data_IF_777562297876
#
_entry.id   IF_777562297876
#
_cell.length_a   1.000
_cell.length_b   1.000
_cell.length_c   1.000
_cell.angle_alpha   90.00
_cell.angle_beta   90.00
_cell.angle_gamma   90.00
#
_symmetry.space_group_name_H-M   'P 1'
#
loop_
_entity.id
_entity.type
_entity.pdbx_description
1 polymer ?
#
# COMPACT_ATOMS: atom_id res chain seq x y z
N UNK A 1 0.03 7.33 22.21
CA UNK A 1 -1.27 8.10 22.96
C UNK A 1 -1.85 8.21 23.62
N UNK A 2 -1.98 8.74 24.77
CA UNK A 2 -2.28 8.92 26.13
C UNK A 2 -4.19 8.71 25.58
N UNK A 3 -4.68 8.04 26.14
CA UNK A 3 -6.07 7.48 26.47
C UNK A 3 -6.99 9.22 27.12
N UNK A 4 -7.45 10.31 26.03
CA UNK A 4 -8.39 11.16 27.01
C UNK A 4 -9.15 10.95 27.85
N UNK A 5 -8.75 11.25 29.20
CA UNK A 5 -9.35 11.00 30.24
C UNK A 5 -11.20 11.62 29.99
N UNK A 6 -12.19 10.16 30.55
CA UNK A 6 -13.19 10.87 30.23
C UNK A 6 -13.71 11.88 31.49
N UNK A 7 -14.05 12.90 30.84
CA UNK A 7 -15.01 14.40 31.34
C UNK A 7 -16.12 13.52 32.61
N UNK A 8 -15.43 14.07 33.86
CA UNK A 8 -16.78 14.21 35.08
C UNK A 8 -17.65 15.21 34.20
N UNK A 9 -19.01 14.21 35.02
CA UNK A 9 -20.26 15.15 35.30
C UNK A 9 -20.10 16.61 35.53
N UNK A 10 -20.72 17.18 35.32
CA UNK A 10 -20.80 18.66 36.35
C UNK A 10 -22.31 18.91 35.99
N UNK A 11 -22.83 18.73 37.25
CA UNK A 11 -24.35 19.56 37.42
C UNK A 11 -24.93 20.55 36.83
N UNK A 12 -23.76 21.93 37.07
CA UNK A 12 -24.14 23.19 36.61
C UNK A 12 -24.30 23.64 35.34
N UNK A 13 -23.54 22.52 34.32
CA UNK A 13 -23.69 23.03 32.61
C UNK A 13 -25.41 22.85 32.54
N UNK A 14 -25.65 23.87 31.91
CA UNK A 14 -26.96 23.93 31.02
C UNK A 14 -27.88 22.85 31.16
N UNK A 15 -28.91 22.32 31.26
CA UNK A 15 -29.72 21.33 30.25
C UNK A 15 -29.72 20.97 29.24
N UNK A 16 -30.23 21.91 28.39
CA UNK A 16 -29.87 21.70 27.16
C UNK A 16 -28.31 22.02 26.28
N UNK A 17 -27.77 21.52 26.99
CA UNK A 17 -26.27 20.83 26.54
C UNK A 17 -25.89 19.68 26.72
N UNK A 18 -25.54 18.66 25.51
CA UNK A 18 -25.43 17.79 25.66
C UNK A 18 -23.90 17.66 26.42
N UNK A 19 -23.39 17.24 27.72
CA UNK A 19 -21.92 17.10 28.02
C UNK A 19 -21.33 16.36 27.44
N UNK A 20 -21.56 15.03 27.21
CA UNK A 20 -20.92 14.44 25.99
C UNK A 20 -19.80 14.49 24.70
N UNK A 21 -20.88 15.59 24.57
CA UNK A 21 -20.89 15.84 22.85
C UNK A 21 -19.81 17.79 23.25
N UNK A 22 -19.87 18.17 24.35
CA UNK A 22 -19.26 19.22 24.55
C UNK A 22 -17.57 19.18 23.71
N UNK A 23 -16.93 20.48 22.93
CA UNK A 23 -15.45 20.47 22.56
C UNK A 23 -14.80 19.81 23.59
N UNK A 24 -13.47 19.47 23.19
CA UNK A 24 -12.61 19.09 23.84
C UNK A 24 -11.24 20.64 24.82
N UNK A 25 -11.34 20.37 25.87
CA UNK A 25 -11.02 21.52 26.50
C UNK A 25 -11.69 23.12 27.09
N UNK A 26 -12.93 22.60 27.02
CA UNK A 26 -14.44 23.46 27.01
C UNK A 26 -14.37 23.65 28.73
N UNK A 27 -14.59 24.48 28.94
CA UNK A 27 -15.40 24.39 30.50
C UNK A 27 -16.13 25.03 30.73
N UNK A 28 -17.12 24.77 31.97
CA UNK A 28 -18.39 25.47 32.58
C UNK A 28 -17.90 26.21 33.76
N UNK A 29 -18.18 26.97 34.24
CA UNK A 29 -17.94 28.10 35.41
C UNK A 29 -19.41 28.79 35.94
N UNK A 30 -20.20 28.39 36.78
CA UNK A 30 -21.32 28.46 37.42
C UNK A 30 -21.94 30.09 38.05
N UNK A 31 -20.66 30.51 38.19
CA UNK A 31 -20.10 32.09 38.74
C UNK A 31 -21.09 33.28 37.92
N UNK A 32 -21.68 34.06 38.61
CA UNK A 32 -22.58 34.94 37.85
C UNK A 32 -23.90 34.45 36.70
N UNK A 33 -24.05 34.67 36.00
CA UNK A 33 -24.59 34.37 34.54
C UNK A 33 -24.42 32.73 34.01
N UNK A 34 -23.42 32.50 34.52
CA UNK A 34 -22.37 31.10 34.18
C UNK A 34 -21.76 31.12 32.89
N UNK A 35 -20.56 31.26 32.46
CA UNK A 35 -19.72 31.07 31.64
C UNK A 35 -18.62 30.12 30.90
N UNK A 36 -19.12 29.92 29.49
CA UNK A 36 -17.75 28.82 28.80
C UNK A 36 -16.54 29.39 28.84
N UNK A 37 -15.50 28.88 29.26
CA UNK A 37 -14.03 29.13 29.20
C UNK A 37 -13.30 28.25 29.17
N UNK A 38 -12.27 28.35 28.41
CA UNK A 38 -11.32 27.66 27.54
C UNK A 38 -10.02 28.01 28.72
N UNK A 39 -8.62 26.80 28.60
CA UNK A 39 -7.83 26.95 29.21
C UNK A 39 -6.23 27.35 28.48
N UNK A 40 -5.79 28.32 27.69
CA UNK A 40 -4.54 28.11 27.40
C UNK A 40 -3.13 28.84 28.16
N UNK A 41 -1.80 28.13 27.42
CA UNK A 41 -0.86 28.78 27.78
C UNK A 41 -0.24 30.10 27.10
N UNK A 42 0.15 30.88 28.02
CA UNK A 42 1.05 32.12 27.56
C UNK A 42 2.17 31.40 27.42
N UNK A 43 3.14 32.80 26.81
CA UNK A 43 4.43 32.60 26.07
C UNK A 43 5.51 32.14 26.96
N UNK A 44 5.01 32.43 28.28
CA UNK A 44 6.02 32.07 29.69
C UNK A 44 5.20 30.65 30.45
N UNK A 45 4.17 30.09 29.52
CA UNK A 45 3.79 28.42 29.92
C UNK A 45 2.77 28.39 31.17
N UNK A 46 2.15 30.02 31.87
CA UNK A 46 1.39 29.94 32.71
C UNK A 46 0.48 29.52 31.91
N UNK A 47 -0.53 28.68 32.69
CA UNK A 47 -1.99 28.42 32.44
C UNK A 47 -3.04 29.68 32.71
N UNK A 48 -3.73 30.29 31.63
CA UNK A 48 -4.73 30.90 31.50
C UNK A 48 -5.81 30.57 31.42
N UNK A 49 -6.98 31.19 32.01
CA UNK A 49 -8.48 30.99 31.65
C UNK A 49 -8.45 32.44 30.63
N UNK A 50 -9.57 31.39 29.74
CA UNK A 50 -10.14 32.54 28.92
C UNK A 50 -11.80 32.41 28.72
N UNK A 51 -12.62 33.70 28.60
CA UNK A 51 -14.08 33.05 28.72
C UNK A 51 -14.28 33.40 27.09
N UNK A 52 -14.87 31.92 26.93
CA UNK A 52 -15.30 32.58 25.22
C UNK A 52 -17.22 32.16 25.15
N UNK A 53 -18.14 32.30 26.06
CA UNK A 53 -19.16 32.30 25.67
C UNK A 53 -19.99 32.28 26.92
N UNK A 54 -21.29 33.39 27.26
CA UNK A 54 -21.88 32.69 28.28
C UNK A 54 -22.86 31.39 28.35
N UNK A 55 -23.48 31.46 29.20
CA UNK A 55 -24.00 29.81 29.50
C UNK A 55 -25.49 29.59 28.57
N UNK A 56 -25.89 30.90 27.98
CA UNK A 56 -27.12 30.80 27.08
C UNK A 56 -26.61 30.03 25.93
N UNK A 57 -25.67 30.02 24.90
CA UNK A 57 -24.82 29.52 23.71
C UNK A 57 -25.39 27.82 23.51
N UNK A 58 -25.72 28.26 22.47
CA UNK A 58 -25.89 26.30 21.66
C UNK A 58 -24.67 25.67 22.28
N UNK A 59 -24.56 24.69 22.20
CA UNK A 59 -23.92 23.18 21.68
C UNK A 59 -23.06 23.37 20.28
N UNK A 60 -24.08 23.90 19.43
CA UNK A 60 -23.43 24.19 18.04
C UNK A 60 -22.57 25.19 18.02
N UNK A 61 -22.68 26.69 18.81
CA UNK A 61 -22.25 27.94 18.84
C UNK A 61 -20.70 27.75 19.45
N UNK A 62 -20.86 26.58 20.65
CA UNK A 62 -19.58 26.22 21.21
C UNK A 62 -18.81 25.35 20.32
N UNK A 63 -18.87 24.36 19.72
CA UNK A 63 -18.07 24.12 18.65
C UNK A 63 -17.51 25.20 17.42
N UNK A 64 -18.66 26.06 17.12
CA UNK A 64 -18.25 26.60 16.17
C UNK A 64 -16.69 27.51 16.29
N UNK A 65 -17.36 28.51 17.92
CA UNK A 65 -16.15 29.31 18.79
C UNK A 65 -14.42 28.84 19.15
N UNK A 66 -14.85 27.16 19.12
CA UNK A 66 -13.92 26.61 19.17
C UNK A 66 -12.98 26.34 18.13
N UNK A 67 -13.63 26.28 17.20
CA UNK A 67 -13.19 26.06 15.82
C UNK A 67 -12.57 27.65 15.44
N UNK A 68 -13.12 28.37 15.52
CA UNK A 68 -12.91 29.76 15.42
C UNK A 68 -11.46 30.06 15.90
N UNK A 69 -11.30 29.73 17.64
CA UNK A 69 -10.14 29.90 18.28
C UNK A 69 -8.91 29.21 17.87
N UNK A 70 -9.27 27.58 17.13
CA UNK A 70 -8.34 27.25 17.02
C UNK A 70 -7.89 27.64 15.78
N UNK A 71 -8.06 28.44 14.92
CA UNK A 71 -7.54 28.80 13.78
C UNK A 71 -7.96 27.59 12.78
N UNK A 72 -8.85 26.25 13.07
CA UNK A 72 -9.04 25.12 12.20
C UNK A 72 -10.01 25.51 10.96
N UNK A 73 -9.35 26.11 9.72
CA UNK A 73 -10.43 26.61 8.81
C UNK A 73 -10.57 25.12 8.40
N UNK A 74 -12.11 24.30 8.56
CA UNK A 74 -13.20 23.65 8.11
C UNK A 74 -12.73 23.21 6.45
N UNK A 75 -12.81 24.45 6.47
CA UNK A 75 -12.18 24.27 4.36
C UNK A 75 -11.21 24.06 3.39
N UNK A 76 -10.13 23.93 4.55
CA UNK A 76 -8.74 23.91 3.83
C UNK A 76 -9.11 22.66 3.19
N UNK A 77 -7.61 21.84 2.49
CA UNK A 77 -7.49 20.98 2.36
C UNK A 77 -6.82 19.91 3.14
N UNK A 78 -6.25 20.79 4.25
CA UNK A 78 -5.70 20.17 5.48
C UNK A 78 -6.81 19.50 6.45
N UNK A 79 -7.91 20.48 6.55
CA UNK A 79 -8.71 19.54 7.49
C UNK A 79 -9.48 18.45 6.57
N UNK A 80 -9.87 18.92 4.92
CA UNK A 80 -10.61 17.43 4.55
C UNK A 80 -9.88 16.93 4.57
N UNK A 81 -8.55 16.42 4.48
CA UNK A 81 -7.76 15.59 4.40
C UNK A 81 -7.57 14.33 5.98
N UNK A 82 -7.68 15.40 6.63
CA UNK A 82 -7.76 14.64 8.31
C UNK A 82 -9.18 14.38 8.30
N UNK A 83 -10.18 15.00 8.36
CA UNK A 83 -11.71 13.87 8.23
C UNK A 83 -11.66 12.87 7.51
N UNK A 84 -11.07 13.06 6.31
CA UNK A 84 -11.10 11.59 5.53
C UNK A 84 -10.19 10.55 6.06
N UNK A 85 -9.31 10.93 6.63
CA UNK A 85 -8.29 9.74 7.70
C UNK A 85 -9.15 9.02 9.00
N UNK A 86 -9.90 10.05 9.47
CA UNK A 86 -10.69 9.69 10.45
C UNK A 86 -11.91 8.69 10.20
N UNK A 87 -12.42 8.79 8.83
CA UNK A 87 -13.83 8.21 8.65
C UNK A 87 -13.41 6.75 8.34
N UNK A 88 -14.27 5.88 8.69
CA UNK A 88 -13.77 4.33 8.68
C UNK A 88 -14.09 3.99 7.08
N UNK A 89 -14.54 4.76 6.20
CA UNK A 89 -13.74 4.45 5.06
C UNK A 89 -12.43 4.12 5.00
N UNK A 90 -12.02 5.55 5.39
CA UNK A 90 -10.02 5.25 5.30
C UNK A 90 -9.58 3.90 6.06
N UNK A 91 -10.52 4.17 7.50
CA UNK A 91 -9.95 2.56 8.02
C UNK A 91 -9.91 1.36 7.75
N UNK A 92 -10.78 0.83 6.88
CA UNK A 92 -11.42 -0.15 6.09
C UNK A 92 -9.77 -0.19 5.10
N UNK A 93 -9.02 0.25 4.82
CA UNK A 93 -7.98 0.14 3.43
C UNK A 93 -6.92 -0.81 4.18
N UNK A 94 -6.52 -1.18 3.16
CA UNK A 94 -5.19 -2.10 3.42
C UNK A 94 -4.10 -0.99 4.13
N UNK A 95 -3.18 -1.41 4.66
CA UNK A 95 -2.04 -0.61 5.60
C UNK A 95 -1.00 -0.40 4.65
N UNK A 96 -0.71 -0.97 3.30
CA UNK A 96 -0.55 -0.53 2.04
C UNK A 96 -0.94 0.57 1.50
N UNK A 97 -2.19 1.23 1.68
CA UNK A 97 -2.88 2.05 0.91
C UNK A 97 -2.91 2.99 1.92
N UNK A 98 -2.92 2.48 2.88
CA UNK A 98 -2.48 3.83 3.93
C UNK A 98 -0.96 4.76 4.72
N UNK A 99 -0.13 3.81 3.78
CA UNK A 99 1.04 3.85 3.87
C UNK A 99 1.29 5.35 2.40
N UNK A 100 0.38 4.69 1.32
CA UNK A 100 0.61 5.20 0.35
C UNK A 100 -0.70 6.58 -0.03
N UNK A 101 -1.63 6.61 0.72
CA UNK A 101 -2.44 7.90 0.90
C UNK A 101 -1.50 8.95 2.24
N UNK A 102 -1.46 8.51 3.13
CA UNK A 102 0.02 9.32 4.08
C UNK A 102 0.78 9.94 3.42
N UNK A 103 1.53 9.57 2.24
CA UNK A 103 2.96 9.43 1.55
C UNK A 103 2.37 10.99 0.33
N UNK A 104 1.32 10.73 -0.23
CA UNK A 104 0.41 11.86 -1.06
C UNK A 104 0.27 13.02 -0.36
N UNK A 105 -0.49 12.54 0.48
CA UNK A 105 -1.24 13.34 1.54
C UNK A 105 0.19 14.60 2.36
N UNK A 106 1.10 13.65 2.11
CA UNK A 106 2.41 15.14 3.05
C UNK A 106 3.14 15.62 1.64
N UNK A 107 2.95 14.93 0.63
CA UNK A 107 3.51 15.54 -0.77
C UNK A 107 2.46 16.67 -1.19
N UNK A 108 1.22 16.52 -1.15
CA UNK A 108 0.46 17.63 -1.65
C UNK A 108 0.07 18.75 -0.29
N UNK A 109 0.01 18.82 0.89
CA UNK A 109 -0.60 19.56 2.09
C UNK A 109 1.12 20.85 2.34
N UNK A 110 2.28 20.33 1.43
CA UNK A 110 3.23 20.45 1.62
C UNK A 110 3.54 21.64 0.20
N UNK A 111 2.94 21.57 -1.01
CA UNK A 111 3.04 22.50 -2.20
C UNK A 111 2.97 23.67 -1.65
N UNK A 112 4.50 24.49 -2.05
CA UNK A 112 4.48 25.72 -2.16
C UNK A 112 2.95 26.48 -2.71
N UNK A 113 2.14 27.81 -2.75
CA UNK A 113 1.49 28.18 -3.11
C UNK A 113 1.88 29.53 -4.08
N UNK A 114 1.37 30.30 -4.86
CA UNK A 114 2.06 31.78 -5.24
C UNK A 114 1.94 32.49 -4.07
N UNK A 115 1.32 32.26 -3.08
CA UNK A 115 0.69 32.94 -1.72
C UNK A 115 1.39 32.56 -0.85
N UNK A 116 2.49 32.23 -1.26
CA UNK A 116 3.60 31.73 -0.22
C UNK A 116 2.97 30.63 1.19
N UNK A 117 1.69 30.53 1.06
CA UNK A 117 0.96 29.61 2.04
C UNK A 117 1.52 27.88 1.23
N UNK A 118 1.28 27.44 1.98
CA UNK A 118 1.33 25.73 1.65
C UNK A 118 -0.17 25.15 1.14
N UNK A 119 -0.17 24.39 0.06
CA UNK A 119 -1.68 23.75 -0.75
C UNK A 119 -2.34 23.44 0.32
N UNK A 120 -2.15 22.57 1.50
CA UNK A 120 -2.67 22.36 2.18
C UNK A 120 -4.06 23.21 3.32
N UNK A 121 -3.25 24.46 2.95
CA UNK A 121 -4.23 25.79 3.87
C UNK A 121 -5.26 26.67 2.93
N UNK A 122 -5.05 26.03 1.44
CA UNK A 122 -5.85 26.72 0.49
C UNK A 122 -7.46 25.93 1.09
N UNK A 123 -8.92 26.64 0.81
CA UNK A 123 -9.87 26.35 0.99
C UNK A 123 -10.29 25.52 0.10
N UNK A 124 -10.84 24.11 -0.20
CA UNK A 124 -11.16 23.31 -0.96
C UNK A 124 -12.22 23.93 -2.12
N UNK A 125 -12.91 25.14 -1.81
CA UNK A 125 -13.68 25.77 -2.89
C UNK A 125 -13.12 26.78 -3.85
N UNK A 126 -11.75 26.60 -3.64
CA UNK A 126 -10.60 27.75 -4.60
C UNK A 126 -10.18 26.56 -5.40
N UNK A 127 -10.35 25.39 -5.23
CA UNK A 127 -9.56 24.22 -6.05
C UNK A 127 -10.22 24.53 -7.45
N UNK A 128 -9.82 24.21 -8.71
CA UNK A 128 -10.52 24.24 -10.19
C UNK A 128 -9.52 23.42 -10.63
N UNK A 129 -10.16 22.60 -11.70
CA UNK A 129 -9.14 21.78 -12.57
C UNK A 129 -8.05 22.39 -13.10
N UNK A 130 -7.88 23.86 -13.67
CA UNK A 130 -6.82 23.88 -13.98
C UNK A 130 -5.69 23.96 -13.07
N UNK A 131 -6.34 24.43 -11.36
CA UNK A 131 -4.83 24.62 -10.15
C UNK A 131 -4.67 22.82 -10.35
N UNK A 132 -5.66 21.99 -10.23
CA UNK A 132 -5.11 20.30 -9.72
C UNK A 132 -4.41 20.56 -10.91
N UNK A 133 -4.48 20.11 -12.46
CA UNK A 133 -3.69 19.86 -13.86
C UNK A 133 -2.12 21.03 -13.29
N UNK A 134 -2.20 21.70 -13.32
CA UNK A 134 -0.79 22.78 -12.70
C UNK A 134 -0.25 21.59 -11.54
N UNK A 135 -0.66 21.77 -10.44
CA UNK A 135 -0.11 20.69 -9.51
C UNK A 135 0.53 19.38 -10.30
N UNK A 136 -0.35 18.58 -10.46
CA UNK A 136 -0.07 17.35 -11.09
C UNK A 136 1.07 17.05 -12.32
N UNK A 137 1.56 18.49 -13.17
CA UNK A 137 2.21 18.78 -13.87
C UNK A 137 3.28 19.22 -13.25
N UNK A 138 3.48 19.62 -12.40
CA UNK A 138 4.79 20.49 -11.80
C UNK A 138 5.61 18.75 -10.55
N UNK A 139 4.32 17.99 -10.27
CA UNK A 139 4.88 17.07 -9.58
C UNK A 139 5.62 16.17 -10.35
N UNK A 140 5.08 16.16 -11.97
CA UNK A 140 5.62 15.23 -13.25
C UNK A 140 6.75 15.89 -13.90
N UNK A 141 6.98 17.00 -14.15
CA UNK A 141 8.40 17.71 -14.29
C UNK A 141 9.48 17.66 -13.54
N UNK A 142 9.21 17.80 -12.06
CA UNK A 142 10.23 16.93 -10.97
C UNK A 142 10.51 15.96 -10.94
N UNK A 143 10.48 14.94 -11.85
CA UNK A 143 11.02 14.28 -12.79
C UNK A 143 10.30 12.31 -11.95
N UNK A 144 9.30 12.81 -11.60
CA UNK A 144 8.47 11.47 -10.77
C UNK A 144 6.90 11.67 -11.68
N UNK A 145 6.74 11.26 -12.43
CA UNK A 145 5.65 10.66 -13.66
C UNK A 145 4.54 10.28 -12.33
N UNK A 146 5.18 8.74 -11.32
CA UNK A 146 4.57 7.95 -10.64
C UNK A 146 4.03 8.42 -9.59
N UNK A 147 4.64 9.14 -8.70
CA UNK A 147 4.53 10.13 -7.30
C UNK A 147 3.46 10.99 -7.65
N UNK A 148 3.48 11.94 -8.66
CA UNK A 148 2.10 13.02 -9.38
C UNK A 148 0.52 12.29 -9.66
N UNK A 149 0.91 10.87 -10.32
CA UNK A 149 -0.07 10.05 -10.41
C UNK A 149 -0.55 9.34 -9.26
N UNK A 150 0.04 9.17 -8.40
CA UNK A 150 -0.54 8.49 -6.99
C UNK A 150 -1.06 9.72 -6.37
N UNK A 151 -0.64 10.81 -6.33
CA UNK A 151 -0.87 12.10 -5.49
C UNK A 151 -2.80 12.44 -6.45
N UNK A 152 -2.39 12.24 -7.82
CA UNK A 152 -3.94 13.02 -8.22
C UNK A 152 -4.74 12.12 -7.90
N UNK A 153 -4.39 10.80 -7.62
CA UNK A 153 -5.23 9.26 -7.29
C UNK A 153 -5.22 9.95 -5.88
N UNK A 154 -4.54 9.68 -5.14
CA UNK A 154 -5.17 10.23 -3.70
C UNK A 154 -6.36 11.75 -3.46
N UNK A 155 -5.89 12.54 -3.98
CA UNK A 155 -6.63 13.76 -4.03
C UNK A 155 -7.85 13.96 -4.79
N UNK A 156 -7.85 13.17 -6.10
CA UNK A 156 -9.48 12.09 -6.61
C UNK A 156 -10.48 11.92 -5.59
N UNK A 157 -9.89 10.95 -4.64
CA UNK A 157 -9.95 10.02 -3.70
C UNK A 157 -10.72 10.84 -2.02
N UNK A 158 -10.10 11.67 -1.86
CA UNK A 158 -10.35 12.64 -0.61
C UNK A 158 -11.59 14.08 -0.88
N UNK A 159 -11.32 14.63 -2.24
CA UNK A 159 -12.05 15.85 -2.70
C UNK A 159 -13.61 15.29 -3.06
N UNK A 160 -13.36 13.70 -3.67
CA UNK A 160 -14.81 12.87 -4.03
C UNK A 160 -15.53 12.58 -2.69
N UNK A 161 -14.97 12.28 -1.18
CA UNK A 161 -15.34 11.99 0.02
C UNK A 161 -16.07 13.24 0.45
N UNK A 162 -15.18 14.55 0.32
CA UNK A 162 -15.31 15.78 0.63
C UNK A 162 -16.47 16.62 0.06
N UNK A 163 -16.78 16.08 -1.51
CA UNK A 163 -17.89 16.61 -1.90
C UNK A 163 -19.16 15.80 -1.42
N UNK A 164 -19.33 14.53 -1.33
CA UNK A 164 -20.16 13.70 -0.39
C UNK A 164 -20.65 14.37 0.56
N UNK A 165 -19.63 15.02 1.34
CA UNK A 165 -19.77 15.64 2.96
C UNK A 165 -20.60 17.31 2.84
N UNK A 166 -20.57 17.67 1.46
CA UNK A 166 -21.20 19.00 1.58
C UNK A 166 -19.36 20.46 1.50
N UNK A 167 -18.61 20.07 1.57
CA UNK A 167 -16.85 20.88 1.42
C UNK A 167 -16.68 21.44 0.13
N UNK A 168 -17.47 20.19 -0.77
CA UNK A 168 -17.37 21.38 -2.15
C UNK A 168 -18.31 20.60 -2.97
N UNK A 169 -18.95 21.24 -4.38
CA UNK A 169 -19.79 20.96 -4.85
C UNK A 169 -19.31 19.91 -5.79
N UNK A 170 -18.69 20.15 -6.46
CA UNK A 170 -17.70 19.35 -7.67
C UNK A 170 -16.60 19.29 -7.43
N UNK A 171 -16.36 17.75 -7.62
CA UNK A 171 -14.67 17.10 -7.66
C UNK A 171 -13.80 17.53 -8.89
N UNK A 172 -12.71 18.82 -8.12
CA UNK A 172 -12.17 19.13 -9.55
C UNK A 172 -10.98 18.37 -10.28
N UNK A 173 -10.66 17.54 -9.17
CA UNK A 173 -9.98 16.50 -9.77
C UNK A 173 -10.16 15.51 -10.43
N UNK A 174 -11.28 15.57 -10.77
CA UNK A 174 -12.33 14.35 -11.91
C UNK A 174 -11.62 14.98 -13.43
N UNK A 175 -11.32 14.39 -14.58
CA UNK A 175 -11.13 14.79 -16.17
C UNK A 175 -9.69 14.94 -15.71
N UNK A 176 -8.76 15.11 -15.22
CA UNK A 176 -7.31 15.97 -14.94
C UNK A 176 -6.87 14.60 -15.84
N UNK A 177 -5.80 15.14 -16.26
CA UNK A 177 -4.74 14.30 -17.22
C UNK A 177 -4.02 13.68 -15.98
N UNK A 178 -3.94 12.39 -15.99
CA UNK A 178 -2.41 11.83 -15.76
C UNK A 178 -1.45 11.40 -16.61
N UNK A 179 -0.03 11.44 -15.49
CA UNK A 179 1.21 11.99 -16.22
C UNK A 179 1.23 10.01 -16.42
N UNK A 180 1.18 10.03 -17.59
CA UNK A 180 1.85 8.60 -18.18
C UNK A 180 3.23 8.40 -18.28
N UNK A 181 3.71 7.26 -17.02
CA UNK A 181 5.29 6.47 -17.25
C UNK A 181 4.90 5.46 -18.02
N UNK A 182 5.69 5.52 -19.50
CA UNK A 182 5.97 4.41 -20.26
C UNK A 182 6.67 3.31 -19.55
N UNK A 183 6.42 2.13 -18.80
CA UNK A 183 6.82 1.22 -18.11
C UNK A 183 7.26 0.45 -19.21
N UNK A 184 8.76 0.28 -20.19
CA UNK A 184 8.85 -0.99 -21.09
C UNK A 184 8.71 -2.14 -19.90
N UNK A 185 7.17 -2.88 -20.71
CA UNK A 185 6.85 -3.99 -19.65
C UNK A 185 7.94 -5.52 -20.73
N UNK A 186 8.45 -5.82 -19.55
CA UNK A 186 9.68 -6.77 -20.12
C UNK A 186 8.76 -8.24 -20.05
N UNK A 187 9.68 -8.92 -20.75
CA UNK A 187 9.53 -10.52 -20.93
C UNK A 187 10.77 -11.27 -20.42
N UNK A 188 10.94 -11.77 -19.60
CA UNK A 188 12.26 -12.57 -19.66
C UNK A 188 12.53 -13.31 -20.25
N UNK A 189 13.55 -13.45 -21.10
CA UNK A 189 14.27 -14.42 -21.80
C UNK A 189 13.77 -15.73 -21.26
N UNK A 190 13.58 -16.78 -21.55
CA UNK A 190 13.77 -18.29 -20.99
C UNK A 190 15.15 -18.70 -20.94
N UNK A 191 16.43 -19.05 -21.36
CA UNK A 191 17.49 -18.91 -20.70
C UNK A 191 18.04 -18.08 -20.08
N UNK A 192 17.75 -17.07 -20.08
CA UNK A 192 18.12 -15.88 -19.43
C UNK A 192 17.49 -16.25 -17.63
N UNK A 193 16.16 -16.54 -17.91
CA UNK A 193 15.45 -16.42 -16.58
C UNK A 193 16.17 -18.11 -15.46
N UNK A 194 15.90 -18.80 -16.44
CA UNK A 194 16.35 -20.48 -15.93
C UNK A 194 17.64 -20.09 -15.38
N UNK A 195 19.11 -19.64 -16.28
CA UNK A 195 19.99 -18.95 -15.79
C UNK A 195 20.15 -18.60 -14.51
N UNK A 196 19.28 -17.50 -13.91
CA UNK A 196 19.10 -16.69 -13.30
C UNK A 196 18.60 -17.39 -12.33
N UNK A 197 17.47 -18.29 -12.17
CA UNK A 197 17.64 -19.41 -11.24
C UNK A 197 18.47 -20.45 -10.54
N UNK A 198 19.71 -20.66 -11.35
CA UNK A 198 20.36 -21.51 -11.35
C UNK A 198 21.29 -21.09 -10.25
N UNK A 199 21.21 -19.81 -10.73
CA UNK A 199 22.34 -19.22 -10.31
C UNK A 199 22.20 -18.54 -9.23
N UNK A 200 20.68 -17.97 -8.70
CA UNK A 200 20.35 -18.19 -7.49
C UNK A 200 20.18 -19.21 -6.46
N UNK A 201 20.09 -20.38 -6.80
CA UNK A 201 20.48 -21.91 -5.86
C UNK A 201 21.36 -22.11 -5.92
N UNK A 202 22.61 -22.09 -6.62
CA UNK A 202 23.93 -22.27 -6.43
C UNK A 202 24.91 -21.07 -5.56
N UNK A 203 24.24 -19.90 -5.59
CA UNK A 203 24.33 -18.76 -4.79
C UNK A 203 24.08 -18.68 -3.37
N UNK A 204 23.06 -19.27 -3.91
CA UNK A 204 22.52 -19.84 -2.07
C UNK A 204 22.83 -20.84 -1.19
N UNK A 205 23.72 -21.54 -1.85
CA UNK A 205 24.49 -22.47 -0.83
C UNK A 205 25.99 -22.13 -0.87
N UNK A 206 26.27 -21.06 -0.91
CA UNK A 206 27.50 -20.32 -0.44
C UNK A 206 27.94 -20.01 1.19
N UNK A 207 28.75 -19.94 1.76
CA UNK A 207 28.93 -19.54 3.25
C UNK A 207 28.18 -18.35 3.33
N UNK A 208 27.38 -18.01 4.56
CA UNK A 208 27.34 -16.47 4.82
C UNK A 208 28.35 -15.35 4.40
N UNK A 209 29.52 -15.23 4.74
CA UNK A 209 30.65 -14.47 4.54
C UNK A 209 31.41 -14.77 3.05
N UNK A 210 30.58 -15.65 2.32
CA UNK A 210 30.99 -15.64 1.18
C UNK A 210 30.72 -14.69 0.17
N UNK A 211 31.54 -13.77 -0.75
CA UNK A 211 30.91 -12.66 -1.50
C UNK A 211 30.42 -12.91 -2.63
N UNK A 212 29.13 -12.85 -3.13
CA UNK A 212 28.25 -12.65 -4.02
C UNK A 212 27.72 -13.82 -3.85
N UNK A 213 27.16 -14.40 -2.41
CA UNK A 213 26.01 -15.14 -2.17
C UNK A 213 24.88 -14.24 -1.79
N UNK A 214 23.67 -15.08 -2.07
CA UNK A 214 22.24 -14.77 -1.72
C UNK A 214 21.72 -15.69 -0.95
N UNK A 215 20.21 -15.14 -0.23
CA UNK A 215 19.65 -15.96 0.50
C UNK A 215 19.25 -17.61 -0.55
N UNK A 216 19.43 -18.72 0.48
CA UNK A 216 19.30 -19.79 -0.07
C UNK A 216 17.51 -19.83 -1.01
N UNK A 217 16.17 -18.98 -0.21
CA UNK A 217 15.04 -18.95 -0.62
C UNK A 217 14.71 -18.76 -1.85
N UNK A 218 15.89 -18.10 -2.58
CA UNK A 218 15.65 -16.98 -3.72
C UNK A 218 15.18 -17.79 -5.16
N UNK A 219 16.07 -18.33 -5.16
CA UNK A 219 16.23 -19.67 -6.23
C UNK A 219 14.38 -20.38 -6.21
N UNK A 220 14.14 -20.58 -4.58
CA UNK A 220 12.72 -21.34 -4.87
C UNK A 220 11.42 -20.19 -5.16
N UNK A 221 11.67 -19.38 -4.23
CA UNK A 221 10.86 -18.15 -4.92
C UNK A 221 10.68 -17.19 -6.02
N UNK A 222 11.50 -17.79 -6.98
CA UNK A 222 12.26 -17.85 -8.55
C UNK A 222 10.99 -18.84 -8.92
N UNK A 223 11.23 -20.34 -8.78
CA UNK A 223 10.70 -21.14 -9.60
C UNK A 223 9.12 -21.25 -9.10
N UNK A 224 8.89 -21.63 -8.06
CA UNK A 224 7.58 -21.14 -7.47
C UNK A 224 6.86 -19.91 -8.07
N UNK A 225 7.72 -18.64 -8.30
CA UNK A 225 6.60 -17.52 -8.96
C UNK A 225 6.58 -18.01 -10.39
N UNK A 226 7.36 -18.48 -11.11
CA UNK A 226 6.74 -18.54 -12.24
C UNK A 226 6.44 -19.71 -12.82
N UNK A 227 6.49 -21.27 -12.35
CA UNK A 227 5.48 -22.27 -12.28
C UNK A 227 3.98 -22.17 -12.08
N UNK A 228 3.79 -20.95 -10.76
CA UNK A 228 2.46 -21.04 -9.96
C UNK A 228 2.03 -19.65 -10.55
N UNK A 229 2.76 -18.96 -11.68
CA UNK A 229 2.15 -17.67 -11.90
C UNK A 229 2.03 -16.93 -10.46
N UNK A 230 2.81 -16.81 -9.66
CA UNK A 230 2.57 -15.90 -8.01
C UNK A 230 2.94 -14.41 -8.22
N UNK A 231 2.37 -13.47 -7.58
CA UNK A 231 3.34 -12.84 -6.89
C UNK A 231 4.42 -12.68 -6.06
N UNK A 232 5.22 -12.53 -5.71
CA UNK A 232 6.28 -12.80 -4.59
C UNK A 232 5.58 -12.65 -3.05
N UNK A 233 4.54 -11.87 -3.29
CA UNK A 233 3.80 -11.85 -2.02
C UNK A 233 2.89 -13.21 -1.57
N UNK A 234 2.24 -13.86 -2.88
CA UNK A 234 1.43 -14.66 -2.90
C UNK A 234 2.55 -15.99 -2.86
N UNK A 235 3.80 -16.25 -2.95
CA UNK A 235 4.97 -17.22 -2.92
C UNK A 235 5.17 -16.65 -1.45
N UNK A 236 5.71 -15.85 -0.85
CA UNK A 236 6.17 -15.78 0.79
C UNK A 236 4.81 -16.10 1.58
N UNK A 237 3.63 -16.00 1.26
CA UNK A 237 2.50 -16.87 2.15
C UNK A 237 2.42 -18.53 2.06
N UNK A 238 2.60 -18.87 0.94
CA UNK A 238 2.27 -20.42 0.95
C UNK A 238 2.74 -21.09 1.96
N UNK A 239 1.71 -22.11 2.44
CA UNK A 239 2.04 -22.86 3.47
C UNK A 239 1.57 -23.96 3.88
N UNK A 240 1.82 -25.03 4.24
CA UNK A 240 1.73 -26.50 4.23
C UNK A 240 0.06 -26.94 3.75
N UNK A 241 -0.73 -25.96 4.34
CA UNK A 241 -2.42 -26.02 4.04
C UNK A 241 -2.72 -25.97 2.36
N UNK A 242 -1.60 -25.39 1.35
CA UNK A 242 -1.62 -25.52 -0.21
C UNK A 242 -1.31 -26.54 -0.89
N UNK A 243 -0.53 -27.24 0.01
CA UNK A 243 -0.02 -28.71 -0.34
C UNK A 243 -1.39 -29.68 -0.62
N UNK A 244 -1.46 -29.85 -1.82
CA UNK A 244 -3.14 -31.08 -1.81
C UNK A 244 -2.67 -32.25 -2.72
N UNK A 245 -2.78 -33.31 -2.86
CA UNK A 245 -2.16 -34.58 -3.21
C UNK A 245 -2.21 -34.19 -4.55
N UNK A 246 -3.35 -33.54 -5.87
CA UNK A 246 -2.91 -32.74 -7.23
C UNK A 246 -2.83 -31.74 -7.22
N UNK A 247 -2.11 -31.05 -6.61
CA UNK A 247 -0.73 -30.20 -6.76
C UNK A 247 -1.27 -29.00 -5.71
N UNK A 248 -0.73 -27.58 -6.04
CA UNK A 248 -0.63 -26.03 -5.19
C UNK A 248 -2.13 -25.71 -4.91
N UNK A 249 -2.94 -25.47 -3.76
CA UNK A 249 -3.40 -23.98 -3.92
C UNK A 249 -3.31 -23.20 -3.78
N UNK A 250 -3.41 -22.27 -4.71
CA UNK A 250 -2.56 -21.03 -4.78
C UNK A 250 -3.54 -20.04 -3.70
N UNK A 251 -3.31 -19.03 -3.05
CA UNK A 251 -3.43 -18.14 -1.81
C UNK A 251 -3.34 -16.90 -2.78
N UNK A 252 -4.05 -16.31 -3.79
CA UNK A 252 -4.08 -15.42 -4.51
C UNK A 252 -4.90 -13.64 -3.71
N UNK A 253 -3.84 -12.83 -4.37
CA UNK A 253 -4.91 -11.49 -3.72
C UNK A 253 -5.39 -10.50 -4.92
N UNK A 254 -5.86 -9.16 -4.62
CA UNK A 254 -6.07 -8.62 -5.33
C UNK A 254 -7.10 -8.76 -6.38
N UNK A 255 -8.14 -9.58 -5.51
CA UNK A 255 -9.38 -10.38 -6.14
C UNK A 255 -9.26 -10.99 -6.91
N UNK A 256 -8.27 -11.80 -7.31
CA UNK A 256 -8.03 -12.96 -8.21
C UNK A 256 -8.28 -13.98 -7.60
N UNK A 257 -8.99 -14.85 -8.69
CA UNK A 257 -9.42 -16.17 -7.88
C UNK A 257 -8.10 -17.51 -7.71
N UNK A 258 -8.77 -17.87 -6.63
CA UNK A 258 -7.87 -19.24 -6.40
C UNK A 258 -7.79 -20.27 -7.14
N UNK A 259 -6.81 -21.08 -7.71
CA UNK A 259 -6.86 -22.25 -8.55
C UNK A 259 -5.66 -23.58 -7.62
N UNK A 260 -5.68 -24.69 -8.38
CA UNK A 260 -5.09 -25.60 -7.86
C UNK A 260 -3.77 -25.84 -9.53
N UNK A 261 -2.67 -25.39 -9.10
CA UNK A 261 -1.94 -25.80 -9.94
C UNK A 261 -1.16 -27.30 -9.77
N UNK A 262 -1.40 -28.02 -10.44
CA UNK A 262 -0.87 -29.70 -10.53
C UNK A 262 0.39 -29.44 -10.77
N UNK A 263 0.61 -30.79 -10.14
CA UNK A 263 1.89 -30.74 -9.87
C UNK A 263 2.79 -31.52 -11.11
N UNK A 264 3.82 -31.15 -11.73
CA UNK A 264 4.64 -31.71 -12.38
C UNK A 264 6.13 -31.79 -11.86
N UNK A 265 6.98 -32.99 -12.52
CA UNK A 265 8.30 -32.92 -11.91
C UNK A 265 8.78 -32.12 -11.11
N UNK A 266 9.07 -30.86 -12.47
CA UNK A 266 9.79 -29.58 -11.90
C UNK A 266 9.20 -28.83 -10.63
N UNK A 267 8.02 -29.07 -11.22
CA UNK A 267 7.05 -28.26 -9.90
C UNK A 267 7.25 -28.98 -8.35
N UNK A 268 7.04 -30.58 -8.33
CA UNK A 268 7.47 -30.72 -7.26
C UNK A 268 8.88 -30.69 -6.36
N UNK A 269 9.72 -30.80 -7.26
CA UNK A 269 11.08 -30.59 -6.47
C UNK A 269 11.07 -29.42 -6.32
N UNK A 270 10.57 -28.01 -7.15
CA UNK A 270 10.90 -26.90 -6.41
C UNK A 270 10.20 -26.81 -4.94
N UNK A 271 9.31 -27.67 -4.87
CA UNK A 271 8.36 -27.65 -3.40
C UNK A 271 8.99 -28.30 -2.54
N UNK A 272 9.68 -29.18 -2.63
CA UNK A 272 10.09 -30.37 -1.89
C UNK A 272 11.32 -29.84 -1.31
N UNK A 273 12.34 -28.84 -2.48
CA UNK A 273 13.83 -27.99 -1.72
C UNK A 273 13.35 -27.04 -0.94
N UNK A 274 12.09 -26.06 -1.44
CA UNK A 274 11.76 -25.63 -0.33
C UNK A 274 11.17 -25.77 1.25
N UNK A 275 10.70 -26.93 1.13
CA UNK A 275 10.44 -27.69 2.36
C UNK A 275 11.99 -28.26 3.33
N UNK A 276 12.96 -28.64 2.32
CA UNK A 276 14.16 -29.06 2.87
C UNK A 276 14.78 -28.26 3.41
N UNK A 277 14.86 -26.80 2.39
CA UNK A 277 15.42 -25.47 3.26
C UNK A 277 15.18 -25.40 4.78
N UNK A 278 13.66 -25.37 4.43
CA UNK A 278 13.04 -24.99 5.81
C UNK A 278 13.19 -25.87 7.02
N UNK A 279 13.36 -27.05 6.77
CA UNK A 279 13.55 -27.82 7.30
C UNK A 279 14.86 -27.84 8.17
N UNK A 280 16.03 -27.87 7.55
CA UNK A 280 17.41 -27.02 7.54
C UNK A 280 17.77 -25.94 8.62
N UNK A 281 17.04 -24.93 8.37
CA UNK A 281 16.54 -23.60 8.90
C UNK A 281 15.84 -23.70 10.40
N UNK A 282 14.97 -24.80 10.38
CA UNK A 282 13.94 -25.00 11.85
C UNK A 282 15.13 -25.98 12.63
N UNK A 283 15.53 -26.73 12.08
CA UNK A 283 16.45 -27.73 13.42
C UNK A 283 17.19 -26.64 13.93
N UNK A 284 17.72 -25.98 13.29
CA UNK A 284 18.76 -24.98 14.31
C UNK A 284 17.98 -23.88 15.40
N UNK A 285 16.56 -23.49 15.56
CA UNK A 285 15.41 -22.81 15.62
C UNK A 285 15.28 -23.46 17.29
N UNK A 286 15.28 -22.48 17.95
CA UNK A 286 14.97 -22.89 19.75
C UNK A 286 13.63 -23.01 20.09
N UNK A 287 13.05 -21.56 18.97
CA UNK A 287 11.38 -22.14 19.14
C UNK A 287 10.41 -22.90 18.67
N UNK A 288 9.35 -23.66 19.21
CA UNK A 288 8.23 -24.51 19.17
C UNK A 288 7.53 -24.07 17.75
N UNK A 289 7.68 -24.94 17.14
CA UNK A 289 7.46 -24.96 15.14
C UNK A 289 5.28 -24.96 15.66
N UNK A 290 4.57 -24.45 14.86
CA UNK A 290 3.33 -24.87 14.84
C UNK A 290 2.85 -26.04 14.40
N UNK A 291 1.78 -26.68 14.74
CA UNK A 291 1.61 -28.19 14.59
C UNK A 291 0.33 -27.90 13.34
N UNK A 292 0.04 -26.32 13.38
CA UNK A 292 -1.34 -25.61 12.59
C UNK A 292 -0.75 -25.46 10.89
N UNK A 293 -0.58 -26.70 10.19
CA UNK A 293 0.05 -26.15 8.86
C UNK A 293 -0.19 -25.07 8.15
N UNK A 294 -1.81 -24.35 8.30
CA UNK A 294 -2.17 -23.03 7.95
C UNK A 294 -0.99 -21.94 8.93
N UNK A 295 -0.04 -22.09 9.85
CA UNK A 295 1.04 -21.15 9.84
C UNK A 295 2.47 -21.40 9.93
N UNK A 296 2.22 -22.71 8.93
CA UNK A 296 3.45 -23.07 8.35
C UNK A 296 3.82 -22.63 6.94
N UNK A 297 5.06 -21.64 6.93
CA UNK A 297 5.32 -21.17 5.62
C UNK A 297 6.47 -21.71 4.98
N UNK A 298 6.36 -22.14 3.55
CA UNK A 298 6.87 -22.65 2.87
C UNK A 298 8.28 -22.22 2.77
N UNK A 299 7.98 -20.68 2.48
CA UNK A 299 9.46 -20.06 2.40
C UNK A 299 9.26 -19.57 3.83
N UNK A 300 10.81 -18.93 4.56
CA UNK A 300 10.85 -18.72 5.42
C UNK A 300 12.21 -17.68 5.66
N UNK A 301 12.14 -17.37 6.21
CA UNK A 301 13.38 -16.23 6.52
C UNK A 301 14.82 -17.30 7.63
N UNK A 302 15.86 -16.54 7.24
CA UNK A 302 17.23 -17.81 7.95
C UNK A 302 17.04 -17.18 9.73
N UNK A 303 15.81 -16.66 10.28
CA UNK A 303 15.63 -17.09 11.47
C UNK A 303 14.56 -18.20 11.86
N UNK A 304 14.11 -18.65 10.69
CA UNK A 304 12.94 -19.87 10.81
C UNK A 304 11.32 -18.89 11.03
N UNK A 305 11.31 -17.70 10.79
CA UNK A 305 10.08 -17.09 10.91
C UNK A 305 9.72 -16.67 8.75
N UNK A 306 8.00 -16.64 8.96
CA UNK A 306 7.54 -15.69 8.21
C UNK A 306 8.63 -15.18 7.48
N UNK A 307 8.88 -15.07 5.75
CA UNK A 307 9.57 -14.44 4.87
C UNK A 307 8.83 -13.16 4.81
N UNK A 308 9.28 -11.73 5.18
CA UNK A 308 8.50 -10.65 4.45
C UNK A 308 9.21 -9.98 3.56
N UNK A 309 7.51 -9.71 2.67
CA UNK A 309 7.69 -9.19 1.49
C UNK A 309 8.94 -8.09 0.49
N UNK A 310 9.21 -7.08 1.84
CA UNK A 310 10.05 -6.03 2.10
C UNK A 310 11.71 -6.92 1.97
N UNK A 311 11.89 -7.83 2.66
CA UNK A 311 13.13 -8.70 2.61
C UNK A 311 13.21 -9.62 1.09
N UNK A 312 12.37 -10.09 0.54
CA UNK A 312 12.20 -10.87 -0.21
C UNK A 312 12.88 -9.97 -1.83
N UNK A 313 11.95 -8.69 -1.67
CA UNK A 313 12.80 -7.74 -2.57
C UNK A 313 13.72 -6.87 -2.50
N UNK A 314 14.32 -6.63 -1.54
CA UNK A 314 15.74 -6.47 -0.84
C UNK A 314 16.70 -7.57 -1.66
N UNK A 315 16.58 -8.88 -1.30
CA UNK A 315 17.26 -10.03 -1.87
C UNK A 315 17.11 -10.07 -3.11
N UNK A 316 16.01 -9.65 -3.78
CA UNK A 316 15.80 -10.01 -5.00
C UNK A 316 16.56 -8.49 -6.21
N UNK A 317 16.68 -7.70 -5.13
CA UNK A 317 17.01 -6.05 -5.62
C UNK A 317 19.04 -6.45 -5.63
N UNK A 318 19.48 -6.98 -4.88
CA UNK A 318 20.59 -7.42 -4.32
C UNK A 318 21.36 -8.70 -5.13
N UNK A 319 20.56 -9.85 -5.66
CA UNK A 319 21.03 -10.22 -6.33
C UNK A 319 21.17 -9.75 -8.18
N UNK A 320 20.15 -9.39 -8.61
CA UNK A 320 19.87 -8.86 -9.97
C UNK A 320 20.70 -7.70 -10.20
N UNK A 321 21.42 -6.76 -9.55
CA UNK A 321 22.43 -5.90 -9.42
C UNK A 321 23.86 -6.38 -9.11
N UNK A 322 23.88 -7.56 -8.51
CA UNK A 322 25.26 -8.53 -8.31
C UNK A 322 25.50 -9.05 -9.63
N UNK A 323 24.26 -9.78 -10.59
CA UNK A 323 24.16 -10.74 -11.54
C UNK A 323 24.78 -9.53 -13.11
N UNK A 324 24.50 -8.01 -12.92
CA UNK A 324 24.69 -6.65 -13.75
C UNK A 324 26.23 -6.71 -13.23
N UNK A 325 26.53 -6.62 -12.62
CA UNK A 325 28.19 -6.24 -11.84
C UNK A 325 28.79 -7.02 -12.67
N UNK A 326 28.69 -8.47 -12.30
CA UNK A 326 28.92 -10.02 -12.44
C UNK A 326 29.20 -10.06 -14.11
N UNK A 327 28.69 -9.63 -14.98
CA UNK A 327 28.25 -9.19 -16.44
C UNK A 327 27.51 -10.83 -16.66
N UNK A 328 27.31 -10.84 -15.75
CA UNK A 328 26.37 -12.43 -16.16
C UNK A 328 24.89 -12.20 -16.51
N UNK A 329 24.19 -10.90 -16.81
CA UNK A 329 23.44 -10.63 -17.27
C UNK A 329 23.35 -9.56 -18.06
N UNK A 330 23.20 -8.31 -19.27
CA UNK A 330 23.00 -6.77 -19.54
C UNK A 330 21.65 -6.35 -18.98
N UNK A 331 22.04 -5.10 -19.19
CA UNK A 331 20.90 -4.13 -18.42
C UNK A 331 19.37 -3.96 -19.07
N UNK A 332 19.42 -4.67 -20.61
CA UNK A 332 18.37 -5.24 -21.37
C UNK A 332 17.49 -6.42 -20.81
N UNK A 333 18.32 -7.33 -20.48
CA UNK A 333 17.97 -8.65 -19.90
C UNK A 333 17.68 -9.05 -18.23
N UNK A 334 17.68 -7.24 -18.07
CA UNK A 334 17.20 -6.87 -16.49
C UNK A 334 15.84 -7.20 -16.31
N UNK A 335 15.32 -7.67 -15.47
CA UNK A 335 13.71 -8.13 -15.49
C UNK A 335 13.26 -8.06 -14.31
N UNK A 336 11.98 -7.69 -13.42
CA UNK A 336 11.70 -7.58 -12.19
C UNK A 336 11.16 -8.76 -11.74
N UNK A 337 11.18 -9.37 -10.48
CA UNK A 337 10.44 -10.41 -9.96
C UNK A 337 9.34 -10.78 -10.36
N UNK A 338 8.66 -9.93 -10.49
CA UNK A 338 6.77 -9.81 -10.65
C UNK A 338 7.13 -10.16 -12.24
N UNK A 339 7.77 -10.22 -13.02
CA UNK A 339 7.75 -10.37 -14.17
C UNK A 339 7.94 -11.84 -14.87
N UNK A 340 8.48 -12.91 -13.65
CA UNK A 340 8.38 -14.19 -13.51
C UNK A 340 6.70 -14.71 -13.76
N UNK A 341 5.81 -14.35 -13.36
CA UNK A 341 4.12 -14.24 -13.05
C UNK A 341 4.10 -13.86 -14.62
N UNK A 342 4.36 -12.49 -15.26
CA UNK A 342 4.29 -12.57 -16.58
C UNK A 342 4.71 -13.46 -17.92
N UNK A 343 5.97 -13.84 -17.43
CA UNK A 343 6.88 -15.04 -18.26
C UNK A 343 5.48 -16.23 -17.75
N UNK A 344 5.57 -16.69 -17.14
CA UNK A 344 4.43 -18.21 -16.55
C UNK A 344 3.08 -18.12 -16.98
N UNK A 345 2.83 -16.52 -17.07
CA UNK A 345 1.51 -16.62 -18.07
C UNK A 345 1.56 -16.84 -19.57
N UNK A 346 2.09 -16.30 -20.13
CA UNK A 346 2.56 -16.23 -21.49
C UNK A 346 3.15 -17.66 -22.20
N UNK A 347 3.54 -18.58 -21.45
CA UNK A 347 3.95 -19.63 -21.40
C UNK A 347 3.04 -20.60 -21.13
N UNK A 348 1.82 -20.00 -20.65
CA UNK A 348 0.81 -21.23 -20.54
C UNK A 348 0.11 -21.94 -21.39
N UNK A 349 0.11 -22.83 -21.72
CA UNK A 349 -0.27 -23.20 -22.84
C UNK A 349 -2.06 -23.43 -22.96
N UNK A 350 -2.41 -22.84 -24.28
CA UNK A 350 -4.01 -22.97 -24.57
C UNK A 350 -4.41 -21.06 -24.89
N UNK A 351 -5.43 -21.12 -24.97
CA UNK A 351 -6.32 -20.29 -25.99
C UNK A 351 -5.69 -18.44 -24.43
N UNK A 352 -6.65 -17.60 -24.83
CA UNK A 352 -6.69 -16.98 -24.03
C UNK A 352 -7.29 -16.76 -22.67
N UNK A 353 -8.25 -17.63 -22.56
CA UNK A 353 -9.25 -17.70 -21.40
C UNK A 353 -8.48 -18.71 -20.67
N UNK A 354 -7.82 -20.11 -21.33
CA UNK A 354 -6.74 -20.77 -20.39
C UNK A 354 -5.97 -20.20 -19.70
N UNK A 355 -5.47 -18.59 -20.29
CA UNK A 355 -4.33 -18.25 -19.76
C UNK A 355 -4.94 -17.15 -18.30
N UNK A 356 -6.10 -16.98 -18.84
CA UNK A 356 -6.86 -16.25 -17.63
C UNK A 356 -6.95 -16.92 -16.35
N UNK A 357 -7.41 -18.22 -16.81
CA UNK A 357 -7.73 -19.00 -15.79
C UNK A 357 -6.70 -19.57 -14.37
N UNK A 358 -5.29 -20.03 -15.75
CA UNK A 358 -4.40 -20.20 -14.82
C UNK A 358 -3.49 -19.35 -14.14
N UNK A 359 -4.11 -17.75 -14.73
CA UNK A 359 -3.62 -16.77 -13.78
C UNK A 359 -4.45 -16.35 -12.50
N UNK A 360 -6.18 -16.29 -12.41
CA UNK A 360 -6.35 -16.52 -11.58
C UNK A 360 -7.10 -14.85 -11.92
N UNK A 361 -6.68 -14.26 -13.05
CA UNK A 361 -7.56 -12.62 -13.53
C UNK A 361 -8.76 -12.96 -13.52
N UNK A 362 -10.07 -12.22 -12.35
CA UNK A 362 -11.09 -12.00 -13.07
C UNK A 362 -11.46 -11.24 -13.71
N UNK A 363 -10.54 -10.05 -14.58
CA UNK A 363 -10.86 -9.14 -15.36
C UNK A 363 -10.10 -9.55 -16.91
N UNK A 364 -10.46 -9.82 -17.79
CA UNK A 364 -10.25 -10.36 -18.96
C UNK A 364 -8.97 -9.58 -19.62
N UNK A 365 -9.03 -8.42 -19.46
CA UNK A 365 -8.37 -7.04 -20.04
C UNK A 365 -7.03 -7.02 -19.11
N UNK A 366 -6.86 -7.72 -18.15
CA UNK A 366 -5.66 -8.42 -17.16
C UNK A 366 -4.62 -9.31 -18.62
N UNK A 367 -5.48 -9.78 -19.48
CA UNK A 367 -4.25 -10.58 -20.22
C UNK A 367 -3.78 -9.89 -21.00
N UNK A 368 -4.21 -8.62 -21.38
CA UNK A 368 -3.50 -7.33 -22.61
C UNK A 368 -2.14 -7.12 -21.50
N UNK A 369 -1.89 -7.36 -20.24
CA UNK A 369 -0.78 -6.90 -19.57
C UNK A 369 0.01 -7.62 -19.52
N UNK A 370 -0.81 -8.98 -19.18
CA UNK A 370 0.29 -10.29 -18.37
C UNK A 370 0.55 -11.23 -19.58
N UNK A 371 -0.25 -11.26 -20.84
CA UNK A 371 0.30 -12.45 -21.97
C UNK A 371 0.69 -11.54 -22.81
N UNK A 372 1.88 -11.67 -22.85
CA UNK A 372 2.74 -11.30 -24.19
C UNK A 372 3.46 -12.02 -24.93
N UNK A 373 2.57 -13.49 -25.55
CA UNK A 373 2.33 -14.40 -26.59
C UNK A 373 2.63 -13.48 -27.72
N UNK A 374 2.91 -13.83 -28.86
CA UNK A 374 2.28 -13.21 -30.45
C UNK A 374 1.94 -14.56 -30.77
N UNK A 375 1.02 -14.41 -31.23
CA UNK A 375 -0.73 -14.74 -31.77
C UNK A 375 -0.15 -15.92 -33.13
N UNK A 376 0.19 -16.87 -33.30
CA UNK A 376 0.28 -17.69 -34.83
C UNK A 376 -1.02 -17.59 -35.34
N UNK A 377 -0.72 -17.36 -36.38
CA UNK A 377 -2.09 -17.11 -37.53
C UNK A 377 -1.64 -17.76 -39.16
N UNK A 378 -2.86 -18.50 -39.28
CA UNK A 378 -2.77 -18.84 -40.76
C UNK A 378 -3.14 -17.94 -42.22
N UNK A 379 -2.50 -17.69 -42.69
CA UNK A 379 -2.41 -16.36 -43.75
C UNK A 379 -4.19 -16.61 -44.18
N UNK A 380 -4.38 -15.77 -45.02
CA UNK A 380 -6.02 -15.05 -45.38
C UNK A 380 -6.32 -16.28 -46.40
N UNK A 381 -5.22 -16.93 -47.56
CA UNK A 381 -5.52 -17.82 -48.92
C UNK A 381 -3.90 -18.41 -48.61
N UNK A 382 -4.24 -19.73 -48.96
CA UNK A 382 -3.36 -20.75 -48.93
C UNK A 382 -2.30 -19.89 -50.51
#
# INVERSE_FOLDING_TARGET
MRKARKRKYNPHIPTHIDQAALPAAVYFDQRNEGVWYTLHRDETGTQRRRNIAPATVSLAELHQIMDEASNVDRGTLRYVCAQFHDSDRYKKLSSKTHDDYCYSRDVLLNIPTKLGKPLGELAVRKFTSALVQRIVDRLADEGTPSKAAHALRYLRRVLQWGRNRGFLEVNPALGIEAPVERKQRRLPNHQVMDALIDRATARGLLQRNEKGGCPEYLGYVMELAYLCRLRGIEVVTLTDENELESGILTNRRKGSRDNIVRWTPRLRRAWDNAKAYRAKVWAKRKTAISIMPARRNIIVASHGGPLRKTSLDTAWQRFITLALEDEFITPEQRFALHDLKRRGITDTVGNRADKQEASGHRDPKMMDVYDLSVPIVSPSSE
#
